data_IF_591903366044
#
_entry.id   IF_591903366044
#
_cell.length_a   1.000
_cell.length_b   1.000
_cell.length_c   1.000
_cell.angle_alpha   90.00
_cell.angle_beta   90.00
_cell.angle_gamma   90.00
#
_symmetry.space_group_name_H-M   'P 1'
#
loop_
_entity.id
_entity.type
_entity.pdbx_description
1 polymer ?
#
# COMPACT_ATOMS: atom_id res chain seq x y z
N UNK A 1 -6.96 6.52 -15.52
CA UNK A 1 -7.33 6.57 -14.60
C UNK A 1 -6.66 4.89 -13.25
N UNK A 2 -6.53 5.41 -11.90
CA UNK A 2 -6.40 4.58 -11.26
C UNK A 2 -7.33 4.21 -10.48
N UNK A 3 -7.48 2.68 -10.62
CA UNK A 3 -8.06 1.85 -10.09
C UNK A 3 -7.48 1.06 -8.74
N UNK A 4 -6.14 0.52 -8.53
CA UNK A 4 -5.75 0.61 -7.55
C UNK A 4 -4.60 0.67 -6.70
N UNK A 5 -4.76 0.93 -5.18
CA UNK A 5 -3.39 1.14 -4.65
C UNK A 5 -2.93 -0.23 -4.06
N UNK A 6 -1.31 -0.46 -4.57
CA UNK A 6 -0.65 -1.58 -4.07
C UNK A 6 -0.07 -1.03 -2.66
N UNK A 7 -0.18 -2.19 -1.79
CA UNK A 7 0.24 -2.34 -0.73
C UNK A 7 1.87 -2.64 -0.55
N UNK A 8 2.58 -2.49 0.23
CA UNK A 8 4.35 -2.30 0.33
C UNK A 8 4.55 -3.72 -0.18
N UNK A 9 3.48 -4.80 0.73
CA UNK A 9 3.82 -6.43 0.01
C UNK A 9 3.28 -6.78 -1.31
N UNK A 10 2.95 -6.06 -1.94
CA UNK A 10 2.48 -6.22 -3.63
C UNK A 10 3.19 -5.69 -4.19
N UNK A 11 4.07 -4.32 -4.02
CA UNK A 11 4.81 -3.65 -4.62
C UNK A 11 6.61 -4.27 -4.51
N UNK A 12 6.54 -4.51 -3.26
CA UNK A 12 8.11 -5.16 -3.43
C UNK A 12 8.03 -6.69 -3.92
N UNK A 13 7.03 -7.44 -3.81
CA UNK A 13 7.33 -8.77 -4.38
C UNK A 13 7.83 -8.81 -5.40
N UNK A 14 8.12 -8.35 -6.61
CA UNK A 14 8.96 -8.88 -7.84
C UNK A 14 10.67 -8.19 -7.06
N UNK A 15 11.02 -7.88 -6.07
CA UNK A 15 12.48 -7.92 -5.42
C UNK A 15 12.77 -9.05 -4.65
N UNK A 16 11.62 -10.35 -4.55
CA UNK A 16 12.40 -11.12 -3.59
C UNK A 16 12.56 -12.47 -5.06
N UNK A 17 13.64 -13.14 -4.31
CA UNK A 17 14.68 -14.41 -4.83
C UNK A 17 13.35 -15.34 -5.56
N UNK A 18 12.09 -15.41 -4.86
CA UNK A 18 11.54 -16.37 -5.62
C UNK A 18 9.86 -15.72 -5.34
N UNK A 19 9.79 -14.58 -6.81
CA UNK A 19 8.09 -14.07 -6.11
C UNK A 19 7.23 -15.01 -6.99
N UNK A 20 6.18 -14.50 -6.37
CA UNK A 20 4.80 -15.13 -6.72
C UNK A 20 4.45 -14.43 -8.16
N UNK A 21 4.44 -15.64 -9.04
CA UNK A 21 3.58 -15.24 -10.61
C UNK A 21 2.56 -14.41 -10.79
N UNK A 22 1.57 -15.16 -9.16
CA UNK A 22 0.40 -14.49 -9.25
C UNK A 22 0.78 -13.26 -9.46
N UNK A 23 1.44 -12.62 -8.45
CA UNK A 23 1.17 -11.11 -8.43
C UNK A 23 2.31 -10.27 -9.17
N UNK A 24 3.36 -11.23 -9.80
CA UNK A 24 3.78 -10.41 -10.97
C UNK A 24 3.02 -10.41 -12.44
N UNK A 25 1.73 -11.25 -12.52
CA UNK A 25 0.82 -11.28 -13.82
C UNK A 25 0.20 -10.17 -13.51
N UNK A 26 -0.37 -10.34 -12.35
CA UNK A 26 -1.49 -8.95 -12.12
C UNK A 26 -0.47 -7.94 -11.83
N UNK A 27 0.34 -7.73 -11.49
CA UNK A 27 1.65 -6.24 -11.41
C UNK A 27 1.43 -5.69 -13.43
N UNK A 28 1.46 -6.84 -14.01
CA UNK A 28 1.98 -6.23 -15.36
C UNK A 28 0.28 -5.76 -15.96
N UNK A 29 -0.76 -7.02 -15.44
CA UNK A 29 -1.85 -6.25 -16.42
C UNK A 29 -2.49 -5.27 -15.94
N UNK A 30 -2.09 -4.47 -14.89
CA UNK A 30 -3.35 -3.77 -13.94
C UNK A 30 -1.57 -2.73 -13.93
N UNK A 31 -1.14 -2.65 -14.38
CA UNK A 31 -0.08 -1.36 -14.06
C UNK A 31 -0.42 0.16 -14.80
N UNK A 32 -0.99 0.22 -16.03
CA UNK A 32 -1.87 1.50 -16.11
C UNK A 32 -2.67 1.58 -15.24
N UNK A 33 -3.47 1.41 -14.61
CA UNK A 33 -4.38 1.38 -13.37
C UNK A 33 -4.12 1.42 -11.78
N UNK A 34 -2.50 1.15 -11.63
CA UNK A 34 -2.09 1.01 -10.33
C UNK A 34 -1.66 2.22 -9.82
N UNK A 35 -1.23 2.90 -8.89
CA UNK A 35 -0.64 3.79 -8.18
C UNK A 35 -0.58 3.30 -7.07
N UNK A 36 0.91 3.89 -6.24
CA UNK A 36 1.25 4.09 -4.99
C UNK A 36 0.54 5.19 -4.00
N UNK A 37 0.52 5.19 -2.52
CA UNK A 37 0.78 6.44 -1.93
C UNK A 37 2.20 6.98 -1.04
N UNK A 38 1.82 8.20 -0.57
CA UNK A 38 2.92 8.70 0.37
C UNK A 38 3.52 7.69 1.15
N UNK A 39 2.57 7.22 2.17
CA UNK A 39 2.59 6.69 3.00
C UNK A 39 3.18 5.19 2.51
N UNK A 40 2.84 4.77 1.59
CA UNK A 40 3.81 3.43 1.34
C UNK A 40 4.83 3.69 0.99
N UNK A 41 5.12 4.24 -0.10
CA UNK A 41 6.17 5.31 -0.38
C UNK A 41 7.40 5.06 1.10
N UNK A 42 6.49 6.05 2.10
CA UNK A 42 7.56 6.46 3.18
C UNK A 42 7.85 4.61 3.83
N UNK A 43 7.47 4.00 3.86
CA UNK A 43 7.55 2.44 4.67
C UNK A 43 8.55 1.95 3.75
N UNK A 44 8.20 1.96 2.50
CA UNK A 44 9.10 1.58 1.37
C UNK A 44 10.92 1.77 1.84
N UNK A 45 10.76 2.69 1.58
CA UNK A 45 12.17 3.63 2.14
C UNK A 45 12.30 3.25 2.81
N UNK A 46 11.93 3.78 4.43
CA UNK A 46 11.97 3.29 5.47
C UNK A 46 12.92 1.85 5.86
N UNK A 47 11.86 0.70 5.47
CA UNK A 47 12.56 -0.39 5.44
C UNK A 47 13.91 -0.62 4.30
N UNK A 48 14.25 -0.14 3.07
CA UNK A 48 15.37 -0.32 2.53
C UNK A 48 16.76 0.69 3.52
N UNK A 49 16.48 1.73 4.03
CA UNK A 49 17.36 2.29 4.38
C UNK A 49 18.08 1.72 6.26
N UNK A 50 16.79 0.58 6.88
CA UNK A 50 17.29 0.25 7.46
C UNK A 50 18.03 -0.99 7.69
N UNK A 51 17.96 -1.39 6.06
CA UNK A 51 18.91 -2.79 5.87
C UNK A 51 20.59 -2.58 6.80
N UNK A 52 21.00 -3.78 7.28
CA UNK A 52 22.33 -3.61 7.30
C UNK A 52 23.66 -3.92 6.28
N UNK A 53 22.58 -4.87 5.46
CA UNK A 53 23.39 -4.80 4.01
C UNK A 53 23.38 -3.84 3.33
N UNK A 54 24.60 -3.51 2.96
CA UNK A 54 24.89 -1.85 2.38
C UNK A 54 24.77 -1.88 0.54
N UNK A 55 24.97 -3.36 0.48
CA UNK A 55 25.41 -3.15 -0.91
C UNK A 55 23.70 -3.59 -1.39
N UNK A 56 22.72 -4.22 -0.97
CA UNK A 56 21.55 -4.80 -1.10
C UNK A 56 21.13 -3.26 -1.09
N UNK A 57 21.07 -2.87 0.13
CA UNK A 57 20.55 -1.65 0.68
C UNK A 57 20.59 -0.54 -0.70
N UNK A 58 21.92 -0.11 -0.96
CA UNK A 58 22.57 0.58 -2.26
C UNK A 58 21.32 -0.01 -3.46
N UNK A 59 21.55 -1.01 -3.82
CA UNK A 59 21.04 -1.49 -5.21
C UNK A 59 19.75 -1.48 -4.87
N UNK A 60 18.37 -1.82 -3.81
CA UNK A 60 17.34 -1.24 -3.74
C UNK A 60 16.74 0.28 -4.33
N UNK A 61 17.76 1.18 -3.13
CA UNK A 61 17.58 2.28 -3.22
C UNK A 61 17.58 2.76 -4.39
N UNK A 62 18.86 2.14 -5.23
CA UNK A 62 18.73 3.26 -6.48
C UNK A 62 17.49 2.65 -7.50
N UNK A 63 16.92 1.24 -7.33
CA UNK A 63 15.95 0.54 -8.31
C UNK A 63 14.42 1.57 -7.94
N UNK A 64 14.65 1.51 -6.62
CA UNK A 64 13.35 1.88 -6.21
C UNK A 64 13.16 3.88 -6.75
N UNK A 65 13.93 4.28 -6.45
CA UNK A 65 14.18 5.75 -6.80
C UNK A 65 14.21 6.00 -8.50
N UNK A 66 14.86 5.38 -9.13
CA UNK A 66 15.25 5.62 -10.41
C UNK A 66 13.91 4.76 -11.81
N UNK A 67 13.67 3.72 -10.85
CA UNK A 67 12.51 2.97 -11.35
C UNK A 67 11.29 3.02 -11.30
N UNK A 68 11.00 2.85 -9.68
CA UNK A 68 9.62 2.91 -8.89
C UNK A 68 8.91 3.70 -9.21
N UNK A 69 9.86 4.93 -8.24
CA UNK A 69 9.18 6.21 -7.71
C UNK A 69 8.50 6.92 -9.65
N UNK A 70 9.40 6.47 -10.70
CA UNK A 70 8.93 7.29 -11.71
C UNK A 70 8.20 6.55 -12.79
N UNK A 71 8.15 5.24 -12.57
CA UNK A 71 6.83 4.44 -13.12
C UNK A 71 5.29 4.68 -12.43
N UNK A 72 5.04 4.82 -11.85
CA UNK A 72 4.14 4.82 -10.56
C UNK A 72 3.98 6.31 -10.02
N UNK A 73 2.33 6.34 -10.20
CA UNK A 73 2.24 8.06 -9.71
C UNK A 73 1.73 7.48 -7.89
N UNK A 74 2.26 8.71 -7.18
CA UNK A 74 2.59 8.55 -5.46
C UNK A 74 1.73 9.41 -5.26
N UNK A 75 0.65 8.87 -4.76
CA UNK A 75 -0.60 9.84 -4.49
C UNK A 75 -0.42 10.22 -2.44
N UNK A 76 -0.31 11.51 -2.53
CA UNK A 76 -0.50 12.37 -1.12
C UNK A 76 -1.33 11.79 -0.18
N UNK A 77 -1.19 11.67 1.23
CA UNK A 77 -1.76 11.62 2.11
C UNK A 77 -2.63 13.52 2.46
N UNK A 78 -3.48 13.85 1.64
CA UNK A 78 -3.81 15.06 1.88
C UNK A 78 -4.63 15.56 2.55
N UNK A 79 -5.51 16.72 2.92
CA UNK A 79 -6.68 16.97 3.65
C UNK A 79 -7.95 15.95 3.39
N UNK A 80 -8.29 15.57 2.54
CA UNK A 80 -9.16 14.84 2.41
C UNK A 80 -9.01 12.84 3.23
N UNK A 81 -7.90 12.73 2.53
CA UNK A 81 -7.25 11.52 3.15
C UNK A 81 -7.28 11.99 4.79
N UNK A 82 -7.12 12.92 5.60
CA UNK A 82 -7.15 12.92 7.00
C UNK A 82 -7.87 13.11 7.65
N UNK A 83 -9.38 13.57 6.90
CA UNK A 83 -10.82 13.80 7.37
C UNK A 83 -10.78 12.63 7.51
N UNK A 84 -11.08 11.43 6.56
CA UNK A 84 -10.92 10.11 6.54
C UNK A 84 -10.28 9.31 8.06
N UNK A 85 -9.02 9.66 7.99
CA UNK A 85 -8.73 8.80 8.79
C UNK A 85 -8.98 9.48 10.15
N UNK A 86 -9.24 10.63 10.30
CA UNK A 86 -10.02 10.52 11.56
C UNK A 86 -11.26 10.48 11.67
N UNK A 87 -12.12 10.30 11.26
CA UNK A 87 -13.05 9.02 11.24
C UNK A 87 -13.14 7.66 11.48
N UNK A 88 -11.89 7.00 10.87
CA UNK A 88 -12.00 5.60 10.82
C UNK A 88 -10.82 5.36 12.19
N UNK A 89 -10.10 6.33 13.07
CA UNK A 89 -9.56 6.31 14.21
C UNK A 89 -10.76 6.43 15.44
N UNK A 90 -12.01 7.22 15.10
CA UNK A 90 -12.83 7.34 16.00
C UNK A 90 -13.39 6.47 15.93
N UNK A 91 -14.25 5.64 14.86
CA UNK A 91 -15.46 4.51 14.77
C UNK A 91 -14.63 3.19 15.31
N UNK A 92 -13.41 2.87 14.73
CA UNK A 92 -12.48 2.16 15.56
C UNK A 92 -12.27 1.89 17.08
N UNK A 93 -12.33 2.73 17.67
CA UNK A 93 -11.67 3.04 19.03
C UNK A 93 -12.69 2.91 19.47
N UNK A 94 -14.15 3.69 19.08
CA UNK A 94 -15.16 3.49 19.65
C UNK A 94 -16.00 1.58 19.84
N UNK A 95 -15.39 1.22 18.68
CA UNK A 95 -15.69 -0.59 18.90
C UNK A 95 -14.53 -1.23 19.80
N UNK A 96 -13.67 -0.38 20.36
CA UNK A 96 -12.49 -1.42 21.42
C UNK A 96 -11.45 -1.98 20.38
N UNK A 97 -11.15 -1.33 18.98
CA UNK A 97 -10.79 -2.29 18.01
C UNK A 97 -9.46 -0.76 17.30
N UNK A 98 -8.65 -0.33 18.18
CA UNK A 98 -7.35 0.09 17.11
C UNK A 98 -6.75 -0.24 16.53
N UNK A 99 -6.38 0.25 15.61
CA UNK A 99 -5.19 -0.11 14.20
C UNK A 99 -4.05 0.33 13.94
N UNK A 100 -3.29 -0.05 13.37
CA UNK A 100 -1.93 0.41 13.32
C UNK A 100 -2.07 1.60 12.32
N UNK A 101 -1.52 3.47 12.90
CA UNK A 101 -1.69 4.41 12.31
C UNK A 101 -1.62 4.21 10.97
N UNK A 102 -0.04 3.60 10.58
CA UNK A 102 0.09 3.37 8.94
C UNK A 102 -0.61 2.78 8.47
N UNK A 103 -1.71 1.57 8.70
CA UNK A 103 -2.62 0.67 7.95
C UNK A 103 -3.60 1.64 7.78
N UNK A 104 -4.15 2.59 8.77
CA UNK A 104 -5.59 3.60 8.73
C UNK A 104 -5.28 4.73 7.64
N UNK A 105 -3.73 5.33 7.51
CA UNK A 105 -3.52 6.12 6.74
C UNK A 105 -3.85 5.80 5.50
N UNK A 106 -2.79 4.70 4.88
CA UNK A 106 -3.77 3.70 4.01
C UNK A 106 -4.71 3.72 3.31
N UNK A 107 -5.45 3.24 4.06
CA UNK A 107 -6.88 3.09 4.16
C UNK A 107 -7.59 4.52 3.88
N UNK A 108 -7.24 5.42 4.39
CA UNK A 108 -7.83 6.74 3.99
C UNK A 108 -7.42 7.09 2.92
N UNK A 109 -6.61 6.59 2.73
CA UNK A 109 -5.97 7.42 1.24
C UNK A 109 -7.08 6.54 0.07
N UNK A 110 -6.90 5.13 0.22
CA UNK A 110 -7.72 3.83 -0.73
C UNK A 110 -9.16 4.81 -1.40
N UNK A 111 -9.44 5.16 0.21
CA UNK A 111 -10.98 5.44 0.42
C UNK A 111 -11.21 7.00 0.08
N UNK A 112 -11.08 7.99 -0.08
CA UNK A 112 -10.18 9.44 0.09
C UNK A 112 -10.74 9.28 -1.81
N UNK A 113 -9.50 8.07 -2.32
CA UNK A 113 -9.40 8.25 -4.00
C UNK A 113 -10.29 7.27 -4.77
N UNK A 114 -11.36 6.65 -4.46
CA UNK A 114 -12.10 5.58 -4.53
C UNK A 114 -11.22 4.22 -4.75
N UNK A 115 -10.28 3.85 -4.62
CA UNK A 115 -9.25 2.50 -5.18
C UNK A 115 -9.62 1.34 -4.36
N UNK A 116 -8.86 0.68 -4.83
CA UNK A 116 -8.95 -1.03 -4.15
C UNK A 116 -7.70 -0.99 -3.57
N UNK A 117 -7.38 -1.46 -2.88
CA UNK A 117 -6.17 -1.20 -2.06
C UNK A 117 -6.16 -2.92 -2.30
N UNK A 118 -5.13 -3.33 -2.72
CA UNK A 118 -4.44 -4.90 -3.16
C UNK A 118 -3.22 -4.64 -1.94
N UNK A 119 -3.63 -5.87 -1.20
CA UNK A 119 -2.51 -6.34 -0.12
C UNK A 119 -2.55 -7.85 0.06
N UNK A 120 -1.36 -8.12 0.73
CA UNK A 120 -1.29 -9.79 0.82
C UNK A 120 -2.55 -9.74 2.60
N UNK A 121 -2.44 -8.94 3.35
CA UNK A 121 -3.12 -8.90 4.56
C UNK A 121 -4.13 -8.37 4.67
N UNK A 122 -5.24 -8.87 3.99
CA UNK A 122 -6.60 -8.48 3.95
C UNK A 122 -7.49 -8.55 5.22
N UNK A 123 -7.02 -9.48 5.89
CA UNK A 123 -7.62 -9.90 6.68
C UNK A 123 -7.14 -8.76 8.31
N UNK A 124 -6.25 -8.00 8.12
CA UNK A 124 -6.05 -6.76 8.66
C UNK A 124 -6.72 -5.30 8.88
N UNK A 125 -7.50 -5.66 7.19
CA UNK A 125 -8.66 -4.42 7.12
C UNK A 125 -9.73 -4.74 7.13
N UNK A 126 -9.94 -5.81 7.87
CA UNK A 126 -11.23 -6.12 7.82
C UNK A 126 -12.37 -5.31 8.63
N UNK A 127 -11.33 -4.77 9.99
CA UNK A 127 -12.18 -3.67 10.92
C UNK A 127 -12.57 -2.85 9.92
N UNK A 128 -11.45 -2.03 9.17
CA UNK A 128 -11.83 -1.38 8.56
C UNK A 128 -13.23 -1.34 7.36
N UNK A 129 -13.46 -2.33 6.49
CA UNK A 129 -14.61 -2.74 6.17
C UNK A 129 -15.57 -2.66 6.93
N UNK A 130 -15.64 -2.69 7.85
CA UNK A 130 -16.85 -2.87 8.38
C UNK A 130 -17.65 -1.23 8.88
N UNK A 131 -16.50 -0.12 8.87
CA UNK A 131 -17.02 0.89 9.27
C UNK A 131 -17.04 1.81 8.05
N UNK A 132 -16.94 1.32 7.04
CA UNK A 132 -16.39 1.88 5.91
C UNK A 132 -16.37 1.14 4.37
N UNK A 133 -16.42 2.03 3.32
CA UNK A 133 -16.82 1.29 2.08
C UNK A 133 -14.92 1.23 1.49
N UNK A 134 -14.56 0.48 2.13
CA UNK A 134 -12.73 -0.04 1.93
C UNK A 134 -13.04 -1.01 1.00
N UNK A 135 -12.31 -1.07 -0.21
CA UNK A 135 -11.99 -2.72 -0.89
C UNK A 135 -10.72 -2.70 -0.90
N UNK A 136 -10.82 -4.09 -0.78
CA UNK A 136 -9.76 -4.92 -0.89
C UNK A 136 -9.76 -5.83 -2.17
N UNK A 137 -8.33 -5.99 -2.20
CA UNK A 137 -7.87 -7.48 -3.48
C UNK A 137 -6.70 -8.25 -2.72
N UNK A 138 -6.43 -9.34 -2.81
CA UNK A 138 -5.58 -10.09 -2.36
C UNK A 138 -4.91 -10.91 -3.78
N UNK A 139 -3.76 -10.18 -4.32
CA UNK A 139 -3.15 -10.72 -5.69
C UNK A 139 -2.45 -12.36 -5.74
N UNK A 140 -2.13 -12.45 -4.16
CA UNK A 140 -1.49 -13.73 -4.33
C UNK A 140 -1.98 -15.00 -4.03
N UNK A 141 -3.96 -14.70 -4.01
CA UNK A 141 -4.89 -15.62 -3.93
C UNK A 141 -5.68 -15.62 -5.15
N UNK A 142 -5.54 -16.13 -6.19
CA UNK A 142 -6.21 -15.72 -7.76
C UNK A 142 -6.18 -17.49 -8.06
#
# INVERSE_FOLDING_TARGET
>A
MNIYLLDTNIISEPTKPSPSESVLNSIAENFDHSCICSVIWAEILTGIKCLADRKRKDALLNYYLNTIQKAYEILPFDSFAASIYSDLVEQLKNKGNPLPKLDLMIAATAISNNLILVTRNTADFEPIKEVSNLMTENWFEQ
#
